data_IF_103219946379
#
_entry.id   IF_103219946379
#
_cell.length_a   1.000
_cell.length_b   1.000
_cell.length_c   1.000
_cell.angle_alpha   90.00
_cell.angle_beta   90.00
_cell.angle_gamma   90.00
#
_symmetry.space_group_name_H-M   'P 1'
#
loop_
_entity.id
_entity.type
_entity.pdbx_description
1 polymer ?
#
# COMPACT_ATOMS: atom_id res chain seq x y z
N UNK A 1 -7.72 -26.39 -27.72
CA UNK A 1 -7.33 -24.61 -27.08
C UNK A 1 -7.84 -23.77 -27.75
N UNK A 2 -8.86 -23.21 -27.00
CA UNK A 2 -9.47 -22.04 -28.22
C UNK A 2 -8.20 -20.94 -28.05
N UNK A 3 -7.82 -20.06 -29.34
CA UNK A 3 -6.51 -19.15 -29.00
C UNK A 3 -6.94 -18.13 -28.67
N UNK A 4 -6.44 -17.19 -27.38
CA UNK A 4 -6.59 -16.43 -26.43
C UNK A 4 -6.22 -15.06 -27.90
N UNK A 5 -7.48 -14.44 -27.51
CA UNK A 5 -7.85 -13.37 -28.70
C UNK A 5 -7.87 -11.57 -27.04
N UNK A 6 -7.44 -10.99 -28.09
CA UNK A 6 -7.53 -9.49 -27.51
C UNK A 6 -8.87 -8.68 -27.17
N UNK A 7 -9.22 -8.83 -26.06
CA UNK A 7 -10.43 -7.64 -25.95
C UNK A 7 -10.31 -6.47 -25.32
N UNK A 8 -10.71 -5.78 -26.39
CA UNK A 8 -10.80 -4.50 -26.45
C UNK A 8 -11.17 -3.92 -24.97
N UNK A 9 -12.82 -4.75 -24.56
CA UNK A 9 -13.21 -3.92 -23.37
C UNK A 9 -12.50 -4.08 -21.72
N UNK A 10 -11.60 -5.43 -22.12
CA UNK A 10 -10.69 -5.76 -20.95
C UNK A 10 -9.39 -4.47 -21.01
N UNK A 11 -8.65 -4.90 -22.43
CA UNK A 11 -7.81 -3.59 -22.08
C UNK A 11 -8.20 -2.43 -21.94
N UNK A 12 -9.28 -1.74 -22.42
CA UNK A 12 -9.75 -0.59 -21.83
C UNK A 12 -10.27 -0.02 -20.28
N UNK A 13 -10.64 -1.23 -19.90
CA UNK A 13 -10.51 -0.95 -18.24
C UNK A 13 -9.25 -1.01 -17.63
N UNK A 14 -8.47 -2.36 -18.03
CA UNK A 14 -7.18 -2.50 -17.20
C UNK A 14 -6.51 -1.13 -17.69
N UNK A 15 -6.23 -0.55 -18.56
CA UNK A 15 -5.77 1.14 -18.98
C UNK A 15 -6.13 2.04 -17.72
N UNK A 16 -7.69 2.40 -17.65
CA UNK A 16 -8.13 2.73 -16.73
C UNK A 16 -7.64 2.54 -15.38
N UNK A 17 -8.09 1.12 -15.17
CA UNK A 17 -7.71 0.80 -13.85
C UNK A 17 -5.94 1.05 -13.29
N UNK A 18 -5.16 0.95 -14.67
CA UNK A 18 -3.51 1.65 -14.55
C UNK A 18 -3.44 2.81 -13.84
N UNK A 19 -4.05 3.73 -14.61
CA UNK A 19 -4.38 5.28 -14.52
C UNK A 19 -4.76 5.49 -13.27
N UNK A 20 -5.91 4.77 -13.14
CA UNK A 20 -6.46 5.06 -11.29
C UNK A 20 -5.57 4.55 -10.43
N UNK A 21 -4.92 3.59 -10.16
CA UNK A 21 -3.45 2.94 -9.45
C UNK A 21 -2.65 4.32 -9.79
N UNK A 22 -2.11 4.64 -10.79
CA UNK A 22 -1.19 5.94 -10.51
C UNK A 22 -1.63 7.02 -9.68
N UNK A 23 -3.16 7.18 -9.82
CA UNK A 23 -3.39 8.40 -9.19
C UNK A 23 -3.50 8.36 -7.44
N UNK A 24 -3.54 7.43 -7.49
CA UNK A 24 -3.53 6.74 -5.55
C UNK A 24 -2.12 7.15 -5.18
N UNK A 25 -0.44 7.36 -6.03
CA UNK A 25 0.46 7.41 -5.22
C UNK A 25 0.29 9.16 -5.01
N UNK A 26 0.20 10.36 -6.12
CA UNK A 26 -0.33 11.36 -5.75
C UNK A 26 -1.41 11.79 -4.92
N UNK A 27 -2.24 10.73 -4.64
CA UNK A 27 -3.36 10.91 -3.81
C UNK A 27 -2.37 10.82 -2.15
N UNK A 28 -2.15 9.92 -2.04
CA UNK A 28 -1.24 9.36 -0.97
C UNK A 28 -0.42 10.90 -0.51
N UNK A 29 0.23 11.49 -1.53
CA UNK A 29 1.33 12.42 -0.90
C UNK A 29 0.34 13.78 -0.59
N UNK A 30 -0.78 13.36 -0.81
CA UNK A 30 -1.66 15.16 -0.20
C UNK A 30 -2.05 14.45 0.80
N UNK A 31 -2.42 13.16 1.01
CA UNK A 31 -2.87 12.30 2.17
C UNK A 31 -1.99 12.94 3.65
N UNK A 32 -0.48 12.31 2.83
CA UNK A 32 0.16 12.21 3.92
C UNK A 32 1.00 13.85 3.91
N UNK A 33 0.53 14.09 3.12
CA UNK A 33 1.07 15.91 3.03
C UNK A 33 0.15 16.48 4.05
N UNK A 34 -1.02 16.53 3.86
CA UNK A 34 -1.62 16.86 5.04
C UNK A 34 -1.70 16.87 6.64
N UNK A 35 -1.22 15.68 6.39
CA UNK A 35 -0.77 14.74 8.00
C UNK A 35 0.24 15.23 8.76
N UNK A 36 1.56 15.91 7.68
CA UNK A 36 2.84 16.09 8.60
C UNK A 36 2.82 17.75 8.90
N UNK A 37 3.89 17.99 9.52
CA UNK A 37 3.83 19.27 10.06
C UNK A 37 3.95 20.46 9.22
N UNK A 38 3.04 21.79 8.70
CA UNK A 38 3.94 22.56 7.35
C UNK A 38 5.08 22.67 6.57
N UNK A 39 6.06 22.60 8.11
CA UNK A 39 7.42 22.44 7.38
C UNK A 39 7.88 20.87 6.95
N UNK A 40 7.19 20.27 6.66
CA UNK A 40 7.45 18.89 6.09
C UNK A 40 6.74 18.51 5.24
N UNK A 41 5.90 19.12 4.26
CA UNK A 41 5.07 18.88 3.61
C UNK A 41 5.60 18.60 2.35
N UNK A 42 6.75 19.38 1.56
CA UNK A 42 7.45 19.11 0.19
C UNK A 42 7.97 17.72 0.40
N UNK A 43 8.83 17.58 1.27
CA UNK A 43 9.86 16.39 1.58
C UNK A 43 8.61 14.86 2.08
N UNK A 44 7.68 15.36 2.27
CA UNK A 44 7.02 14.21 2.24
C UNK A 44 6.27 13.80 1.15
N UNK A 45 5.70 14.91 0.20
CA UNK A 45 5.61 14.51 -1.01
C UNK A 45 6.73 14.32 -1.93
N UNK A 46 7.89 14.51 -1.98
CA UNK A 46 8.73 14.61 -2.63
C UNK A 46 9.39 12.83 -2.53
N UNK A 47 8.87 12.35 -1.25
CA UNK A 47 8.99 10.91 -1.10
C UNK A 47 7.92 10.09 -1.78
N UNK A 48 7.31 10.22 -1.79
CA UNK A 48 6.06 9.60 -2.79
C UNK A 48 6.45 9.80 -4.29
N UNK A 49 6.78 11.00 -4.91
CA UNK A 49 6.79 11.31 -6.29
C UNK A 49 8.25 10.56 -6.54
N UNK A 50 9.40 10.52 -5.81
CA UNK A 50 10.76 9.92 -6.33
C UNK A 50 10.34 8.32 -5.95
N UNK A 51 9.67 7.78 -5.04
CA UNK A 51 9.28 6.35 -5.30
C UNK A 51 9.04 5.91 -6.67
N UNK A 52 7.71 7.11 -7.21
CA UNK A 52 7.19 6.96 -8.74
C UNK A 52 8.11 6.84 -9.97
N UNK A 53 8.98 7.74 -9.87
CA UNK A 53 10.40 7.51 -10.86
C UNK A 53 11.41 6.35 -10.35
N UNK A 54 11.47 6.29 -9.30
CA UNK A 54 13.03 5.09 -8.80
C UNK A 54 12.39 3.79 -9.44
N UNK A 55 10.76 3.52 -9.15
CA UNK A 55 10.40 1.86 -8.87
C UNK A 55 9.74 1.31 -10.13
N UNK A 56 9.52 2.67 -11.38
CA UNK A 56 8.87 2.70 -12.63
C UNK A 56 10.14 2.50 -13.75
N UNK A 57 11.79 2.81 -13.23
CA UNK A 57 12.63 2.91 -13.90
C UNK A 57 13.29 1.39 -13.65
N UNK A 58 13.15 1.27 -12.01
CA UNK A 58 13.58 -0.56 -11.83
C UNK A 58 12.63 -1.54 -12.25
N UNK A 59 11.12 -1.28 -12.39
CA UNK A 59 10.70 -2.35 -13.02
C UNK A 59 10.58 -2.79 -14.09
N UNK A 60 10.87 -1.83 -15.34
CA UNK A 60 11.67 -2.22 -16.55
C UNK A 60 12.68 -2.49 -16.66
N UNK A 61 13.86 -2.24 -15.80
CA UNK A 61 15.20 -3.30 -15.74
C UNK A 61 15.30 -4.47 -15.58
N UNK A 62 14.70 -4.64 -14.39
CA UNK A 62 14.67 -6.15 -14.00
C UNK A 62 13.33 -6.39 -13.16
N UNK A 63 12.80 -5.40 -12.79
CA UNK A 63 11.60 -5.40 -11.45
C UNK A 63 10.81 -6.71 -11.68
N UNK A 64 9.90 -6.53 -13.27
CA UNK A 64 9.24 -6.79 -13.75
C UNK A 64 9.28 -8.52 -14.03
N UNK A 65 11.00 -8.75 -14.17
CA UNK A 65 11.12 -10.20 -14.40
C UNK A 65 11.81 -10.50 -13.05
N UNK A 66 12.36 -10.10 -11.85
CA UNK A 66 11.81 -10.70 -10.43
C UNK A 66 10.78 -10.89 -10.45
N UNK A 67 9.88 -10.50 -11.00
CA UNK A 67 8.21 -10.45 -9.83
C UNK A 67 7.47 -12.00 -10.73
N UNK A 68 7.67 -11.77 -12.05
CA UNK A 68 6.49 -12.70 -13.32
C UNK A 68 8.00 -13.09 -14.27
N UNK A 69 9.28 -13.50 -14.18
CA UNK A 69 9.91 -14.27 -14.74
C UNK A 69 9.79 -15.98 -14.30
N UNK A 70 10.40 -16.63 -15.04
CA UNK A 70 10.44 -18.02 -14.81
C UNK A 70 10.50 -17.69 -13.65
N UNK A 71 10.10 -18.84 -13.00
CA UNK A 71 10.18 -19.22 -11.20
C UNK A 71 11.62 -19.80 -10.92
N UNK A 72 12.27 -19.06 -10.00
CA UNK A 72 14.28 -19.84 -9.22
C UNK A 72 13.71 -20.10 -7.77
N UNK A 73 13.82 -21.13 -7.26
CA UNK A 73 13.50 -21.43 -6.01
C UNK A 73 12.29 -21.99 -5.31
N UNK A 74 11.54 -22.62 -6.57
CA UNK A 74 10.08 -23.06 -5.93
C UNK A 74 9.07 -22.01 -5.22
N UNK A 75 8.71 -20.98 -5.99
CA UNK A 75 7.98 -20.22 -5.78
C UNK A 75 8.30 -18.87 -4.79
N UNK A 76 9.97 -18.75 -5.15
CA UNK A 76 10.96 -17.82 -4.18
C UNK A 76 10.81 -16.28 -4.75
N UNK A 77 11.54 -16.46 -6.14
CA UNK A 77 11.84 -15.52 -7.04
C UNK A 77 11.68 -15.84 -8.37
N UNK A 78 11.07 -14.50 -9.00
CA UNK A 78 11.11 -15.08 -11.12
C UNK A 78 12.76 -14.62 -11.37
N UNK A 79 13.16 -15.33 -12.50
CA UNK A 79 14.23 -15.55 -13.07
C UNK A 79 14.82 -13.52 -13.32
N UNK A 80 15.52 -12.90 -12.83
CA UNK A 80 15.85 -11.29 -12.74
C UNK A 80 16.55 -11.29 -14.13
N UNK A 81 16.93 -12.25 -14.95
CA UNK A 81 17.59 -12.14 -16.36
C UNK A 81 16.61 -12.08 -17.87
N UNK A 82 15.39 -12.96 -17.44
CA UNK A 82 14.60 -13.68 -18.48
C UNK A 82 14.33 -12.25 -19.39
N UNK A 83 13.34 -11.26 -18.55
CA UNK A 83 12.75 -10.38 -18.89
C UNK A 83 13.37 -8.63 -19.02
N UNK A 84 14.75 -8.83 -18.97
CA UNK A 84 15.42 -7.59 -18.87
C UNK A 84 15.13 -6.12 -19.61
N UNK A 85 14.68 -5.33 -19.52
CA UNK A 85 14.34 -4.22 -20.42
C UNK A 85 12.98 -4.59 -21.19
N UNK A 86 12.76 -5.51 -20.22
CA UNK A 86 10.91 -6.16 -21.45
C UNK A 86 11.20 -6.82 -22.41
N UNK A 87 12.25 -7.23 -22.64
CA UNK A 87 12.49 -7.36 -23.91
C UNK A 87 11.59 -8.76 -24.16
N UNK A 88 11.19 -9.22 -25.37
CA UNK A 88 10.41 -10.04 -25.64
C UNK A 88 8.72 -9.55 -25.85
N UNK A 89 8.36 -8.78 -24.49
CA UNK A 89 7.17 -8.40 -23.83
C UNK A 89 6.39 -7.42 -24.97
N UNK A 90 6.95 -6.67 -25.50
CA UNK A 90 6.02 -5.59 -26.20
C UNK A 90 5.99 -5.52 -27.47
N UNK A 91 5.87 -6.59 -28.04
CA UNK A 91 5.66 -7.21 -29.77
C UNK A 91 3.76 -7.02 -29.55
N UNK A 92 3.10 -6.55 -30.25
CA UNK A 92 1.83 -6.18 -30.56
C UNK A 92 1.05 -7.63 -30.30
N UNK A 93 1.72 -9.06 -30.37
CA UNK A 93 0.79 -10.16 -30.13
C UNK A 93 0.58 -10.53 -28.90
N UNK A 94 2.05 -10.04 -28.07
CA UNK A 94 1.80 -10.45 -26.69
C UNK A 94 0.71 -10.30 -25.68
N UNK A 95 0.31 -11.23 -25.63
CA UNK A 95 -1.31 -11.03 -24.65
C UNK A 95 -0.70 -11.33 -23.14
N UNK A 96 -1.30 -11.19 -21.90
CA UNK A 96 -0.95 -11.50 -20.80
C UNK A 96 -3.09 -11.72 -20.88
N UNK A 97 -3.36 -13.30 -20.85
CA UNK A 97 -5.20 -13.49 -20.75
C UNK A 97 -5.48 -12.56 -22.09
N UNK A 98 -6.42 -11.76 -22.07
CA UNK A 98 -6.75 -11.16 -22.96
C UNK A 98 -6.62 -9.67 -23.17
N UNK A 99 -5.62 -9.44 -22.52
CA UNK A 99 -4.74 -7.88 -22.52
C UNK A 99 -3.53 -7.86 -23.17
N UNK A 100 -2.74 -6.76 -23.58
CA UNK A 100 -1.70 -6.51 -24.04
C UNK A 100 -0.72 -6.59 -23.14
N UNK A 101 0.17 -7.56 -22.84
CA UNK A 101 0.97 -7.86 -21.82
C UNK A 101 2.01 -6.60 -21.41
N UNK A 102 1.75 -5.60 -22.25
CA UNK A 102 2.64 -4.30 -21.94
C UNK A 102 1.50 -3.43 -21.06
N UNK A 103 0.22 -3.43 -20.96
CA UNK A 103 -0.72 -3.20 -20.27
C UNK A 103 -0.95 -3.24 -18.45
N UNK A 104 -0.99 -5.46 -18.65
CA UNK A 104 -0.20 -6.05 -17.08
C UNK A 104 1.09 -5.50 -16.86
N UNK A 105 1.85 -5.06 -17.14
CA UNK A 105 2.85 -4.86 -16.69
C UNK A 105 3.29 -3.28 -16.64
N UNK A 106 2.48 -2.67 -17.26
CA UNK A 106 1.91 -1.26 -16.18
C UNK A 106 1.00 -1.39 -15.04
N UNK A 107 0.18 -1.98 -15.19
CA UNK A 107 -0.92 -2.02 -14.11
C UNK A 107 0.20 -2.51 -12.63
N UNK A 108 0.54 -3.28 -12.73
CA UNK A 108 1.75 -4.46 -11.97
C UNK A 108 2.56 -3.36 -11.41
N UNK A 109 3.67 -2.50 -12.13
CA UNK A 109 4.35 -1.30 -11.65
C UNK A 109 3.50 -0.62 -10.54
N UNK A 110 2.56 -0.21 -10.37
CA UNK A 110 1.27 0.89 -9.97
C UNK A 110 1.41 0.10 -8.26
N UNK A 111 1.51 -1.18 -8.13
CA UNK A 111 1.39 -1.89 -6.84
C UNK A 111 2.78 -1.57 -6.44
N UNK A 112 4.11 -2.19 -7.34
CA UNK A 112 5.26 -1.81 -6.47
C UNK A 112 5.57 -0.67 -6.09
N UNK A 113 4.72 0.64 -6.96
CA UNK A 113 5.52 2.04 -6.20
C UNK A 113 4.67 2.57 -5.52
N UNK A 114 3.33 2.14 -5.04
CA UNK A 114 2.24 2.58 -4.01
C UNK A 114 3.03 2.10 -3.00
N UNK A 115 3.36 0.45 -2.65
CA UNK A 115 4.09 -0.46 -1.50
C UNK A 115 5.25 0.49 -0.78
N UNK A 116 5.98 0.90 -1.60
CA UNK A 116 7.15 1.51 -0.71
C UNK A 116 6.95 2.44 -0.64
N UNK A 117 5.77 3.93 -1.65
CA UNK A 117 5.49 4.76 -0.81
C UNK A 117 4.62 4.84 0.20
N UNK A 118 4.05 4.06 0.69
CA UNK A 118 3.66 3.68 2.23
C UNK A 118 3.93 3.65 3.29
N UNK A 119 5.28 3.05 3.01
CA UNK A 119 6.24 3.15 4.51
C UNK A 119 6.84 4.64 5.21
N UNK A 120 6.72 5.52 3.98
CA UNK A 120 7.55 7.09 3.89
C UNK A 120 6.71 7.48 5.05
N UNK A 121 5.04 7.40 5.38
CA UNK A 121 4.34 7.77 6.20
C UNK A 121 5.04 7.57 8.08
N UNK A 122 6.07 6.41 7.83
CA UNK A 122 6.08 5.77 9.66
C UNK A 122 7.32 6.33 9.99
N UNK A 123 8.35 7.08 8.82
CA UNK A 123 9.53 7.62 9.14
C UNK A 123 9.20 9.35 8.75
N UNK A 124 7.98 9.99 8.93
CA UNK A 124 7.83 11.36 8.33
C UNK A 124 8.47 12.05 9.24
N UNK A 125 8.68 13.23 8.71
CA UNK A 125 9.57 14.45 9.82
C UNK A 125 11.06 14.62 9.86
N UNK A 126 11.62 13.09 9.91
CA UNK A 126 12.96 12.82 10.17
C UNK A 126 13.78 11.94 9.34
N UNK A 127 13.22 11.53 8.37
CA UNK A 127 14.04 11.06 7.46
C UNK A 127 14.45 12.17 6.45
N UNK A 128 15.86 11.14 6.26
CA UNK A 128 17.02 11.63 5.22
C UNK A 128 16.11 11.83 3.75
N UNK A 129 16.29 12.73 3.12
CA UNK A 129 15.83 12.31 1.60
C UNK A 129 17.02 11.08 0.67
N UNK A 130 17.95 11.64 1.02
CA UNK A 130 19.02 10.42 -0.11
C UNK A 130 18.64 9.77 0.87
N UNK A 131 18.76 8.79 2.01
CA UNK A 131 18.23 7.78 2.26
C UNK A 131 17.27 6.82 1.86
N UNK A 132 16.40 7.95 1.61
CA UNK A 132 14.87 7.39 1.50
C UNK A 132 15.37 6.95 -0.08
N UNK A 133 15.68 7.50 -0.95
CA UNK A 133 16.13 6.71 -2.35
C UNK A 133 16.71 5.79 -2.35
N UNK A 134 17.97 5.29 -1.36
CA UNK A 134 18.51 4.56 -1.30
C UNK A 134 17.82 3.05 -0.77
N UNK A 135 16.88 3.55 -0.07
CA UNK A 135 15.70 2.61 0.90
C UNK A 135 14.85 2.22 -0.29
N UNK A 136 14.44 3.20 -1.13
CA UNK A 136 13.39 2.50 -2.21
C UNK A 136 14.33 1.65 -3.03
N UNK A 137 15.10 1.72 -3.48
CA UNK A 137 15.70 0.60 -4.73
C UNK A 137 16.38 -0.20 -4.09
N UNK A 138 17.14 -0.34 -2.82
CA UNK A 138 16.98 -1.70 -2.02
C UNK A 138 15.94 -2.46 -1.95
N UNK A 139 15.11 -1.99 -1.28
CA UNK A 139 13.85 -2.51 -0.68
C UNK A 139 12.66 -2.92 -1.68
N UNK A 140 12.88 -2.39 -2.51
CA UNK A 140 11.69 -2.33 -3.49
C UNK A 140 12.50 -4.10 -4.40
N UNK A 141 13.80 -3.79 -4.36
CA UNK A 141 14.59 -4.92 -4.95
C UNK A 141 14.55 -5.92 -4.20
N UNK A 142 14.76 -6.26 -2.93
CA UNK A 142 15.01 -7.25 -2.34
C UNK A 142 13.75 -7.36 -1.28
N UNK A 143 12.61 -6.96 -1.01
CA UNK A 143 11.63 -6.64 -0.46
C UNK A 143 10.86 -7.15 -1.14
N UNK A 144 9.90 -6.08 -2.01
CA UNK A 144 8.43 -6.06 -2.51
C UNK A 144 8.56 -6.97 -3.90
N UNK A 145 9.67 -7.08 -4.90
CA UNK A 145 9.26 -8.54 -6.12
C UNK A 145 9.68 -9.28 -5.40
N UNK A 146 10.16 -9.96 -4.89
CA UNK A 146 10.07 -11.42 -4.21
C UNK A 146 8.62 -11.61 -3.47
N UNK A 147 8.22 -10.80 -2.99
CA UNK A 147 6.96 -10.93 -2.35
C UNK A 147 5.82 -10.81 -3.02
N UNK A 148 5.87 -9.72 -4.01
CA UNK A 148 4.84 -10.29 -5.26
C UNK A 148 5.06 -10.86 -5.79
N UNK A 149 6.23 -11.99 -6.47
CA UNK A 149 6.19 -13.23 -7.28
C UNK A 149 5.33 -14.29 -6.19
N UNK A 150 5.42 -14.33 -4.64
CA UNK A 150 5.04 -15.39 -4.13
C UNK A 150 3.69 -15.21 -4.54
N UNK A 151 2.95 -14.19 -4.26
CA UNK A 151 1.45 -13.58 -4.35
C UNK A 151 0.86 -13.17 -5.34
N UNK A 152 1.66 -13.12 -6.46
CA UNK A 152 0.89 -12.33 -7.70
C UNK A 152 1.12 -13.20 -8.92
N UNK A 153 1.90 -14.46 -8.34
CA UNK A 153 2.80 -15.16 -10.07
C UNK A 153 2.24 -16.14 -9.69
N UNK A 154 1.11 -16.07 -10.76
CA UNK A 154 0.19 -17.26 -10.83
C UNK A 154 0.71 -18.40 -11.58
N UNK A 155 0.42 -20.00 -11.54
CA UNK A 155 1.07 -20.89 -12.40
C UNK A 155 0.70 -20.58 -13.67
N UNK A 156 1.47 -20.71 -14.61
CA UNK A 156 1.43 -20.40 -16.81
C UNK A 156 0.84 -21.89 -16.73
N UNK A 157 1.13 -23.09 -15.95
CA UNK A 157 1.20 -24.65 -16.61
C UNK A 157 2.02 -25.41 -17.65
N UNK A 158 3.51 -24.21 -17.71
CA UNK A 158 4.16 -24.57 -18.10
C UNK A 158 5.58 -25.20 -17.63
N UNK A 159 5.40 -26.31 -16.30
CA UNK A 159 6.56 -26.44 -15.52
C UNK A 159 7.24 -24.98 -14.53
N UNK A 160 6.06 -23.82 -14.64
CA UNK A 160 6.69 -22.86 -13.54
C UNK A 160 5.95 -22.83 -12.86
N UNK A 161 5.99 -23.40 -11.19
CA UNK A 161 5.17 -23.04 -10.13
C UNK A 161 4.51 -22.05 -10.16
N UNK A 162 5.01 -20.83 -10.28
CA UNK A 162 4.82 -19.75 -10.07
C UNK A 162 5.04 -19.49 -8.61
N UNK A 163 4.21 -18.01 -8.00
CA UNK A 163 4.78 -18.22 -6.55
C UNK A 163 3.84 -18.95 -5.51
N UNK A 164 5.02 -19.44 -4.27
CA UNK A 164 4.24 -20.21 -3.62
C UNK A 164 3.12 -19.95 -2.61
N UNK A 165 2.62 -18.65 -2.24
CA UNK A 165 1.70 -18.76 -1.44
C UNK A 165 0.55 -18.56 -2.84
N UNK A 166 0.53 -18.03 -3.54
CA UNK A 166 -0.71 -18.06 -4.45
C UNK A 166 -0.85 -19.80 -5.05
N UNK A 167 0.26 -20.30 -6.01
CA UNK A 167 0.11 -21.54 -6.29
C UNK A 167 0.14 -23.07 -4.91
N UNK A 168 1.29 -22.80 -4.52
CA UNK A 168 1.63 -23.82 -3.29
C UNK A 168 0.86 -24.15 -2.04
N UNK A 169 0.62 -23.37 -1.69
CA UNK A 169 -0.63 -22.48 -0.04
C UNK A 169 -1.81 -22.54 -0.53
N UNK A 170 -2.07 -21.34 -1.87
CA UNK A 170 -3.44 -20.97 -2.21
C UNK A 170 -4.12 -20.30 -1.13
N UNK A 171 -3.25 -19.09 -0.51
CA UNK A 171 -4.03 -18.37 0.29
C UNK A 171 -4.61 -17.43 -0.71
N UNK A 172 -5.78 -17.00 -0.59
CA UNK A 172 -6.50 -15.89 -1.26
C UNK A 172 -5.72 -14.26 -0.50
N UNK A 173 -4.79 -13.70 -2.15
CA UNK A 173 -4.79 -12.35 -1.27
C UNK A 173 -5.06 -11.52 -3.14
N UNK A 174 -6.29 -10.74 -3.11
CA UNK A 174 -6.60 -10.72 -4.62
C UNK A 174 -6.27 -9.20 -5.05
N UNK A 175 -5.28 -8.72 -4.36
CA UNK A 175 -5.12 -7.15 -4.87
C UNK A 175 -4.18 -6.51 -4.05
N UNK A 176 -3.47 -7.47 -2.54
CA UNK A 176 -2.30 -7.13 -2.02
C UNK A 176 -2.91 -6.72 -0.26
N UNK A 177 -3.02 -7.62 0.23
CA UNK A 177 -3.42 -7.70 1.42
C UNK A 177 -2.01 -8.35 2.67
N UNK A 178 -1.33 -8.78 2.09
CA UNK A 178 -0.21 -9.45 2.19
C UNK A 178 0.87 -8.75 1.70
N UNK A 179 0.85 -8.42 0.13
CA UNK A 179 1.87 -7.99 -0.46
C UNK A 179 2.30 -6.75 -0.76
N UNK A 180 1.25 -5.68 -0.29
CA UNK A 180 0.90 -4.02 -0.57
C UNK A 180 0.90 -4.08 1.29
N UNK A 181 0.13 -4.27 2.15
CA UNK A 181 -0.37 -3.92 2.86
C UNK A 181 0.35 -4.48 4.28
N UNK A 182 0.50 -5.46 4.83
CA UNK A 182 0.89 -6.57 5.68
C UNK A 182 2.96 -5.66 5.39
N UNK A 183 3.41 -6.41 3.94
CA UNK A 183 4.19 -6.18 3.74
C UNK A 183 4.73 -4.56 4.18
N UNK A 184 4.35 -3.24 4.01
CA UNK A 184 4.53 -2.16 3.96
C UNK A 184 4.38 -1.85 5.24
N UNK A 185 3.86 -2.16 5.78
CA UNK A 185 3.04 -1.71 7.72
C UNK A 185 4.26 -2.22 8.25
N UNK A 186 4.51 -3.42 7.93
CA UNK A 186 5.47 -4.15 9.25
C UNK A 186 7.12 -3.34 8.62
N UNK A 187 7.46 -3.47 7.17
CA UNK A 187 8.26 -2.51 7.02
C UNK A 187 8.09 -1.44 7.71
N UNK A 188 7.10 -0.83 7.72
CA UNK A 188 6.72 0.72 8.33
C UNK A 188 7.63 0.32 9.73
N UNK A 189 6.99 -0.40 10.38
CA UNK A 189 7.48 -0.51 12.05
C UNK A 189 9.19 -1.00 11.96
N UNK A 190 9.77 -1.87 11.08
CA UNK A 190 11.08 -2.11 11.03
C UNK A 190 11.89 -0.69 11.30
N UNK A 191 11.54 -0.12 10.20
CA UNK A 191 12.15 1.51 9.38
C UNK A 191 11.76 2.19 10.77
N UNK A 192 10.82 2.61 11.50
CA UNK A 192 10.71 3.11 12.72
C UNK A 192 11.82 2.47 13.97
N UNK A 193 11.95 1.41 14.24
CA UNK A 193 12.52 0.77 15.56
C UNK A 193 14.28 1.21 15.24
N UNK A 194 14.76 1.60 13.56
CA UNK A 194 15.85 2.13 13.50
C UNK A 194 16.11 3.55 13.37
N UNK A 195 15.09 4.17 13.26
CA UNK A 195 15.25 5.72 12.53
C UNK A 195 15.40 6.34 14.38
N UNK A 196 14.11 5.50 15.36
CA UNK A 196 13.40 6.02 16.71
C UNK A 196 13.18 6.88 16.47
N UNK A 197 12.57 7.92 17.53
CA UNK A 197 11.37 8.41 17.70
C UNK A 197 12.08 10.53 16.98
N UNK A 198 10.78 11.01 17.11
CA UNK A 198 10.84 12.12 16.38
C UNK A 198 11.45 13.08 18.12
N UNK A 199 11.84 14.64 17.41
CA UNK A 199 11.52 15.14 18.28
C UNK A 199 10.32 15.60 19.36
N UNK A 200 10.33 15.36 20.68
CA UNK A 200 8.82 15.91 20.91
C UNK A 200 7.88 14.00 21.19
N UNK A 201 7.88 13.56 20.63
CA UNK A 201 7.07 12.73 20.68
C UNK A 201 6.91 12.09 21.84
N UNK A 202 5.51 12.00 22.22
CA UNK A 202 4.82 11.52 23.35
C UNK A 202 4.63 12.78 24.47
N UNK A 203 5.37 13.88 23.87
CA UNK A 203 5.05 15.05 24.72
C UNK A 203 4.52 16.37 24.48
N UNK A 204 4.40 17.03 22.91
CA UNK A 204 3.39 17.63 22.00
C UNK A 204 2.91 17.04 21.25
N UNK A 205 1.82 17.44 20.60
CA UNK A 205 1.01 16.66 20.25
C UNK A 205 1.33 17.18 18.71
N UNK A 206 1.87 16.05 17.76
CA UNK A 206 2.09 16.20 16.09
C UNK A 206 0.25 16.24 15.32
N UNK A 207 -0.04 17.75 15.12
CA UNK A 207 -1.32 17.59 14.71
C UNK A 207 -1.57 18.02 13.24
N UNK A 208 -1.78 17.37 11.92
CA UNK A 208 -2.29 17.86 10.42
C UNK A 208 -2.32 19.37 10.62
N UNK A 209 -1.53 19.81 9.96
CA UNK A 209 -1.33 21.04 9.39
C UNK A 209 -2.53 21.64 8.96
N UNK A 210 -3.09 20.69 7.35
CA UNK A 210 -4.45 20.56 6.54
C UNK A 210 -5.07 19.36 6.12
N UNK A 211 -5.89 19.36 7.48
CA UNK A 211 -6.94 18.41 7.13
C UNK A 211 -7.88 18.00 5.37
N UNK A 212 -7.94 19.83 5.20
CA UNK A 212 -8.76 19.46 4.15
C UNK A 212 -7.83 18.90 2.48
N UNK A 213 -6.55 18.85 2.59
CA UNK A 213 -5.24 18.20 1.70
C UNK A 213 -5.60 16.41 2.63
N UNK A 214 -5.71 16.00 3.70
CA UNK A 214 -5.68 14.87 3.79
C UNK A 214 -7.24 14.55 3.48
N UNK A 215 -8.22 15.36 3.49
CA UNK A 215 -9.55 14.42 3.11
C UNK A 215 -9.54 14.57 1.53
N UNK A 216 -8.72 15.46 0.73
CA UNK A 216 -8.50 15.15 -0.99
C UNK A 216 -8.03 14.08 -0.97
N UNK A 217 -6.60 13.85 -0.16
CA UNK A 217 -6.42 13.08 -0.66
C UNK A 217 -6.66 11.36 -0.50
N UNK A 218 -7.60 11.31 0.92
CA UNK A 218 -8.39 9.85 0.90
C UNK A 218 -9.50 9.84 0.05
N UNK A 219 -10.20 10.65 -0.59
CA UNK A 219 -10.95 11.00 -1.49
C UNK A 219 -10.30 10.12 -2.82
N UNK A 220 -9.29 10.78 -3.54
CA UNK A 220 -8.22 10.59 -4.43
C UNK A 220 -7.67 8.75 -4.02
N UNK A 221 -7.42 8.91 -3.18
CA UNK A 221 -6.96 7.06 -2.52
C UNK A 221 -8.16 6.40 -3.31
N UNK A 222 -9.65 6.91 -2.31
CA UNK A 222 -10.84 6.19 -2.95
C UNK A 222 -11.23 5.35 -4.17
N UNK A 223 -11.08 6.89 -4.63
CA UNK A 223 -11.27 6.90 -6.33
C UNK A 223 -10.33 5.84 -7.07
N UNK A 224 -9.46 5.99 -6.85
CA UNK A 224 -8.32 5.22 -7.28
C UNK A 224 -7.85 3.51 -7.32
N UNK A 225 -8.75 3.39 -5.72
CA UNK A 225 -8.86 1.83 -5.20
C UNK A 225 -9.79 1.21 -6.29
N UNK A 226 -10.72 1.75 -7.29
CA UNK A 226 -11.61 0.92 -7.88
C UNK A 226 -10.62 0.48 -8.74
N UNK A 227 -9.63 0.88 -9.55
CA UNK A 227 -9.09 0.67 -10.43
C UNK A 227 -7.88 -0.70 -9.53
N UNK A 228 -7.46 -0.40 -8.64
CA UNK A 228 -6.60 -1.17 -7.35
C UNK A 228 -6.96 -2.68 -6.80
N UNK A 229 -8.16 -2.83 -6.73
CA UNK A 229 -9.18 -3.85 -6.62
C UNK A 229 -9.99 -4.55 -7.87
N UNK A 230 -10.99 -3.70 -8.33
CA UNK A 230 -11.59 -4.43 -9.49
C UNK A 230 -10.47 -4.43 -10.59
N UNK A 231 -9.85 -3.56 -10.68
CA UNK A 231 -8.51 -3.82 -12.30
C UNK A 231 -7.82 -5.39 -11.50
N UNK A 232 -7.75 -6.02 -10.19
CA UNK A 232 -7.09 -7.04 -10.17
C UNK A 232 -7.94 -8.42 -10.63
N UNK A 233 -8.72 -8.15 -11.27
CA UNK A 233 -9.49 -8.87 -12.11
C UNK A 233 -9.14 -9.24 -13.66
N UNK A 234 -8.15 -8.27 -13.73
CA UNK A 234 -7.48 -8.25 -15.05
C UNK A 234 -8.44 -7.97 -16.04
N UNK A 235 -9.71 -8.00 -16.34
CA UNK A 235 -10.54 -8.09 -16.86
C UNK A 235 -11.90 -7.39 -16.76
N UNK A 236 -12.99 -6.99 -17.60
CA UNK A 236 -14.16 -6.50 -17.09
C UNK A 236 -15.21 -7.03 -17.37
N UNK A 237 -14.71 -8.15 -16.13
CA UNK A 237 -15.73 -8.85 -16.06
C UNK A 237 -16.65 -9.76 -14.58
N UNK A 238 -17.77 -10.37 -14.16
CA UNK A 238 -18.35 -10.76 -13.25
C UNK A 238 -17.62 -10.43 -11.79
N UNK A 239 -16.35 -10.99 -11.49
CA UNK A 239 -15.62 -10.37 -11.02
C UNK A 239 -15.05 -9.22 -10.30
N UNK A 240 -14.57 -8.42 -11.59
CA UNK A 240 -14.47 -7.13 -11.50
C UNK A 240 -16.14 -6.38 -10.75
N UNK A 241 -17.12 -6.57 -11.51
CA UNK A 241 -18.45 -6.00 -10.90
C UNK A 241 -18.50 -6.20 -9.22
N UNK A 242 -17.98 -7.14 -8.68
CA UNK A 242 -18.26 -7.89 -7.34
C UNK A 242 -17.34 -6.96 -6.47
N UNK A 243 -15.76 -6.96 -7.10
CA UNK A 243 -14.86 -6.50 -6.59
C UNK A 243 -14.90 -4.77 -5.86
N UNK A 244 -15.84 -4.27 -7.25
CA UNK A 244 -16.14 -2.98 -7.18
C UNK A 244 -17.46 -2.57 -6.23
N UNK A 245 -18.36 -3.21 -6.31
CA UNK A 245 -19.62 -3.22 -5.02
C UNK A 245 -18.41 -3.25 -3.65
N UNK A 246 -17.88 -5.08 -3.43
CA UNK A 246 -17.60 -4.86 -2.22
C UNK A 246 -16.19 -3.80 -1.42
N UNK A 247 -15.71 -3.23 -2.65
CA UNK A 247 -14.83 -2.12 -2.46
C UNK A 247 -15.30 -0.76 -1.70
N UNK A 248 -16.82 -0.74 -2.57
CA UNK A 248 -17.55 0.54 -2.01
C UNK A 248 -17.74 0.42 -0.83
N UNK A 249 -18.46 -0.51 -0.63
CA UNK A 249 -19.51 -0.78 0.46
C UNK A 249 -18.70 -1.49 1.85
N UNK A 250 -17.80 -1.78 1.74
CA UNK A 250 -16.63 -1.99 2.64
C UNK A 250 -15.41 -0.73 3.48
N UNK A 251 -15.64 0.27 2.83
CA UNK A 251 -15.12 1.64 2.83
C UNK A 251 -16.04 2.88 3.48
N UNK A 252 -17.48 2.58 3.14
CA UNK A 252 -17.72 3.08 3.55
C UNK A 252 -18.77 2.43 4.99
N UNK A 253 -18.74 0.93 5.67
CA UNK A 253 -18.85 0.40 6.73
C UNK A 253 -17.59 0.93 7.69
N UNK A 254 -16.40 0.84 7.10
CA UNK A 254 -14.97 1.15 7.78
C UNK A 254 -15.18 2.65 8.17
N UNK A 255 -15.25 3.65 7.41
CA UNK A 255 -15.67 4.98 7.72
C UNK A 255 -16.28 4.84 8.91
N UNK A 256 -17.88 4.51 9.01
CA UNK A 256 -18.61 4.92 10.07
C UNK A 256 -18.35 4.42 11.00
N UNK A 257 -17.61 2.69 11.17
CA UNK A 257 -17.07 2.19 12.07
C UNK A 257 -15.79 3.15 12.98
N UNK A 258 -15.26 3.63 12.38
CA UNK A 258 -14.27 4.38 12.70
C UNK A 258 -14.42 5.60 13.73
N UNK A 259 -15.68 6.15 12.73
CA UNK A 259 -16.37 7.50 13.24
C UNK A 259 -17.18 7.29 14.80
N UNK A 260 -17.86 6.00 14.60
CA UNK A 260 -18.42 5.44 15.74
C UNK A 260 -17.26 5.34 16.81
N UNK A 261 -16.71 4.72 16.63
CA UNK A 261 -15.12 4.18 17.69
C UNK A 261 -15.15 5.70 18.37
N UNK A 262 -14.72 6.76 17.49
CA UNK A 262 -14.02 8.03 18.01
C UNK A 262 -15.30 8.70 18.48
N UNK A 263 -16.78 8.62 18.02
CA UNK A 263 -17.66 9.36 19.09
C UNK A 263 -18.12 8.81 20.60
N UNK A 264 -17.41 7.24 20.76
CA UNK A 264 -17.73 6.74 21.54
C UNK A 264 -16.62 7.31 22.82
N UNK A 265 -14.96 6.96 22.37
CA UNK A 265 -14.03 7.21 22.93
C UNK A 265 -13.83 8.17 23.48
N UNK A 266 -14.19 9.31 22.28
CA UNK A 266 -13.43 10.93 22.24
C UNK A 266 -14.79 12.02 22.56
N UNK A 267 -15.89 11.39 22.18
CA UNK A 267 -16.84 12.43 22.45
C UNK A 267 -17.50 12.97 21.03
N UNK A 268 -16.36 12.79 19.93
CA UNK A 268 -16.16 13.44 18.61
C UNK A 268 -16.15 12.61 17.36
N UNK A 269 -16.63 12.66 16.21
CA UNK A 269 -16.82 12.16 14.94
C UNK A 269 -15.26 13.42 14.16
N UNK A 270 -14.57 12.97 13.86
CA UNK A 270 -13.62 13.77 13.35
C UNK A 270 -13.46 13.56 11.74
N UNK A 271 -12.96 14.68 11.02
CA UNK A 271 -12.55 14.46 9.46
C UNK A 271 -11.11 13.61 9.26
N UNK A 272 -10.39 13.68 10.23
CA UNK A 272 -9.28 12.75 9.98
C UNK A 272 -9.95 11.57 10.67
N UNK A 273 -10.49 11.42 11.16
CA UNK A 273 -11.20 9.72 11.60
C UNK A 273 -11.72 9.23 9.92
N UNK A 274 -12.63 10.37 9.65
CA UNK A 274 -13.49 10.24 8.45
C UNK A 274 -12.45 9.27 7.72
N UNK A 275 -11.06 10.28 6.88
CA UNK A 275 -10.08 9.79 6.43
C UNK A 275 -9.07 8.43 6.48
N UNK A 276 -9.69 8.11 7.63
CA UNK A 276 -8.56 7.20 8.53
C UNK A 276 -9.11 5.92 8.36
N UNK A 277 -10.83 5.45 8.32
CA UNK A 277 -11.54 4.87 7.97
C UNK A 277 -11.93 4.53 6.69
N UNK A 278 -11.88 5.29 5.80
CA UNK A 278 -11.87 5.11 4.43
C UNK A 278 -10.36 4.49 3.98
N UNK A 279 -9.51 4.75 4.42
CA UNK A 279 -8.21 4.10 3.86
C UNK A 279 -8.22 2.48 4.76
N UNK A 280 -8.91 2.65 6.06
CA UNK A 280 -8.73 1.52 6.96
C UNK A 280 -10.11 0.52 6.25
N UNK A 281 -10.37 0.86 5.72
CA UNK A 281 -11.82 0.05 4.94
C UNK A 281 -11.19 -0.69 3.67
N UNK A 282 -10.77 0.22 3.29
CA UNK A 282 -10.57 -0.16 1.71
C UNK A 282 -8.68 -0.73 1.70
N UNK A 283 -8.20 -0.70 2.81
CA UNK A 283 -7.02 -1.75 2.89
C UNK A 283 -7.38 -3.02 3.48
N UNK A 284 -8.20 -3.38 4.57
CA UNK A 284 -8.93 -4.59 4.83
C UNK A 284 -9.79 -5.21 3.59
N UNK A 285 -10.46 -4.62 3.17
CA UNK A 285 -11.22 -5.08 1.93
C UNK A 285 -10.34 -5.96 0.85
N UNK A 286 -9.05 -5.39 0.28
CA UNK A 286 -8.19 -5.68 -0.52
C UNK A 286 -7.82 -6.87 -0.85
N UNK A 287 -7.63 -7.98 -0.05
CA UNK A 287 -6.98 -9.45 0.11
C UNK A 287 -8.78 -9.91 -0.19
N UNK A 288 -9.58 -9.55 0.27
CA UNK A 288 -10.61 -10.42 0.11
C UNK A 288 -11.71 -10.15 -0.90
N UNK A 289 -11.86 -8.80 -1.53
CA UNK A 289 -12.67 -8.17 -2.22
C UNK A 289 -13.26 -9.35 -3.15
N UNK A 290 -12.78 -10.28 -4.02
CA UNK A 290 -13.93 -10.84 -5.14
C UNK A 290 -13.71 -12.52 -3.98
N UNK A 291 -13.50 -12.47 -2.89
CA UNK A 291 -13.72 -13.75 -2.48
C UNK A 291 -14.99 -13.77 -1.07
N UNK A 292 -16.04 -12.51 -0.90
CA UNK A 292 -16.75 -12.47 0.10
C UNK A 292 -18.00 -12.16 -0.80
N UNK A 293 -19.20 -11.96 -0.24
CA UNK A 293 -20.44 -11.18 -0.62
C UNK A 293 -20.51 -9.92 -0.08
N UNK A 294 -21.52 -8.78 -0.12
CA UNK A 294 -21.69 -8.02 0.24
C UNK A 294 -21.42 -7.51 1.45
N UNK A 295 -22.34 -8.56 2.24
CA UNK A 295 -22.81 -8.56 3.97
C UNK A 295 -21.28 -8.45 4.48
N UNK A 296 -20.64 -9.65 4.07
CA UNK A 296 -19.30 -10.09 4.46
C UNK A 296 -18.28 -8.73 4.40
N UNK A 297 -18.39 -8.07 3.19
CA UNK A 297 -17.32 -7.02 3.30
C UNK A 297 -17.90 -5.63 3.99
N UNK A 298 -19.12 -5.81 4.11
CA UNK A 298 -19.41 -5.07 5.23
C UNK A 298 -19.19 -5.00 6.43
N UNK A 299 -19.23 -6.57 6.80
CA UNK A 299 -18.56 -6.58 8.31
C UNK A 299 -17.10 -6.76 8.24
N UNK A 300 -16.37 -7.19 7.60
CA UNK A 300 -15.02 -6.71 7.46
C UNK A 300 -14.61 -5.70 7.09
N UNK A 301 -14.99 -4.45 6.78
CA UNK A 301 -14.97 -3.29 6.45
C UNK A 301 -15.04 -2.59 8.04
N UNK A 302 -15.94 -3.12 8.45
CA UNK A 302 -16.17 -2.61 9.75
C UNK A 302 -15.34 -3.16 11.44
N UNK A 303 -15.16 -4.24 10.93
CA UNK A 303 -14.37 -5.09 12.22
C UNK A 303 -12.92 -4.44 11.87
N UNK A 304 -12.06 -4.67 10.57
CA UNK A 304 -10.84 -4.05 10.58
C UNK A 304 -11.06 -2.49 11.27
N UNK A 305 -11.97 -1.61 10.59
CA UNK A 305 -11.73 -0.04 10.78
C UNK A 305 -11.63 -0.48 12.41
N UNK A 306 -12.78 -0.73 13.07
CA UNK A 306 -12.51 -0.79 14.74
C UNK A 306 -11.28 -1.11 14.88
N UNK A 307 -10.75 -2.36 14.47
CA UNK A 307 -9.34 -2.92 15.11
C UNK A 307 -7.89 -1.85 14.51
N UNK A 308 -8.21 -1.10 13.46
CA UNK A 308 -7.43 0.26 13.19
C UNK A 308 -7.30 1.15 14.18
N UNK A 309 -8.50 1.67 14.29
CA UNK A 309 -9.03 2.41 15.22
C UNK A 309 -7.91 2.99 16.71
N UNK A 310 -8.47 1.53 17.29
CA UNK A 310 -7.68 0.52 18.18
C UNK A 310 -6.31 0.98 18.45
N UNK A 311 -5.85 0.30 17.11
CA UNK A 311 -4.46 -0.02 17.22
C UNK A 311 -3.45 1.02 17.15
N UNK A 312 -3.89 2.06 16.28
CA UNK A 312 -3.11 3.50 16.33
C UNK A 312 -2.51 4.27 17.18
N UNK A 313 -3.49 3.85 18.51
CA UNK A 313 -3.22 4.78 19.66
C UNK A 313 -1.99 3.67 20.59
N UNK A 314 -1.67 2.43 19.94
CA UNK A 314 -0.59 1.51 20.60
C UNK A 314 0.66 2.07 20.57
N UNK A 315 1.06 2.84 19.38
CA UNK A 315 2.23 3.56 19.34
C UNK A 315 2.58 4.18 20.66
N UNK A 316 1.95 4.97 21.42
CA UNK A 316 1.97 5.72 22.40
C UNK A 316 2.11 4.72 23.91
N UNK A 317 1.45 3.57 23.74
CA UNK A 317 1.71 2.87 24.70
C UNK A 317 3.07 1.44 24.27
N UNK A 318 3.73 1.46 23.64
CA UNK A 318 4.84 0.57 22.86
C UNK A 318 5.85 1.37 22.69
N UNK A 319 5.70 2.58 22.71
CA UNK A 319 6.58 3.29 22.54
C UNK A 319 7.60 3.52 21.06
N UNK A 320 6.71 2.95 20.26
CA UNK A 320 7.26 3.45 18.43
C UNK A 320 6.82 4.46 17.97
N UNK A 321 7.12 5.30 17.35
CA UNK A 321 6.75 6.53 16.66
C UNK A 321 6.61 5.82 15.16
N UNK A 322 5.44 5.44 14.95
CA UNK A 322 4.71 5.58 13.72
C UNK A 322 4.42 6.82 13.46
N UNK A 323 4.91 7.61 12.34
CA UNK A 323 4.58 9.27 11.95
C UNK A 323 2.79 9.53 12.13
N UNK A 324 2.62 8.82 10.64
CA UNK A 324 1.27 8.07 10.36
C UNK A 324 0.07 7.21 9.97
N UNK A 325 0.81 6.76 11.61
CA UNK A 325 -0.28 5.45 11.39
C UNK A 325 -0.10 4.43 10.47
N UNK A 326 1.03 4.11 9.99
CA UNK A 326 1.38 2.88 8.85
C UNK A 326 1.32 1.92 9.50
N UNK A 327 1.41 1.47 10.48
CA UNK A 327 1.58 0.03 11.82
C UNK A 327 -0.12 0.15 12.07
N UNK A 328 -0.93 1.02 12.27
CA UNK A 328 -1.97 0.59 13.14
C UNK A 328 -3.42 0.84 11.91
N UNK A 329 -2.97 1.51 10.67
CA UNK A 329 -3.85 0.96 9.47
C UNK A 329 -3.59 0.20 8.42
N UNK A 330 -2.05 0.29 8.17
CA UNK A 330 -1.97 -0.80 7.08
C UNK A 330 -1.37 -2.30 7.60
N UNK A 331 -1.00 -2.10 8.54
CA UNK A 331 -0.54 -3.53 9.05
C UNK A 331 -1.64 -4.41 9.47
N UNK A 332 -2.13 -3.26 10.30
CA UNK A 332 -3.50 -4.11 11.07
C UNK A 332 -4.42 -4.35 10.07
N UNK A 333 -4.86 -3.51 9.26
CA UNK A 333 -5.75 -3.53 8.37
C UNK A 333 -5.78 -5.15 7.26
N UNK A 334 -4.33 -4.95 6.90
CA UNK A 334 -4.22 -6.18 6.18
C UNK A 334 -3.83 -7.34 7.26
N UNK A 335 -3.43 -7.39 8.36
CA UNK A 335 -3.71 -8.76 8.90
C UNK A 335 -5.26 -9.18 9.10
N UNK A 336 -5.91 -7.83 9.53
CA UNK A 336 -7.30 -8.43 9.73
C UNK A 336 -8.37 -9.08 8.30
N UNK A 337 -7.78 -8.30 7.59
CA UNK A 337 -8.24 -8.13 6.04
C UNK A 337 -8.17 -9.45 5.52
N UNK A 338 -6.81 -10.05 5.47
CA UNK A 338 -6.47 -11.16 5.35
C UNK A 338 -6.99 -12.09 6.17
N UNK A 339 -6.82 -12.38 7.26
CA UNK A 339 -7.17 -13.23 8.09
C UNK A 339 -9.08 -13.39 8.23
N UNK A 340 -9.55 -12.41 7.80
CA UNK A 340 -11.12 -12.27 7.88
C UNK A 340 -11.51 -13.11 6.12
N UNK A 341 -10.58 -12.87 5.24
CA UNK A 341 -11.05 -13.68 4.03
C UNK A 341 -11.21 -15.34 4.86
N UNK A 342 -10.59 -16.37 5.16
CA UNK A 342 -10.95 -17.56 6.05
C UNK A 342 -12.09 -17.50 7.12
N UNK A 343 -12.68 -16.59 7.38
CA UNK A 343 -14.01 -16.46 7.82
C UNK A 343 -15.11 -16.26 6.69
N UNK A 344 -14.81 -14.69 6.27
CA UNK A 344 -16.38 -14.58 5.61
C UNK A 344 -16.24 -14.96 4.35
N UNK A 345 -15.13 -15.72 3.31
CA UNK A 345 -15.43 -16.07 1.75
C UNK A 345 -16.55 -17.08 1.82
N UNK A 346 -17.18 -16.65 0.86
CA UNK A 346 -17.88 -17.82 0.10
C UNK A 346 -17.94 -18.31 -1.13
N UNK A 347 -17.94 -19.30 -1.29
CA UNK A 347 -18.41 -19.99 -2.80
C UNK A 347 -18.99 -19.30 -3.86
N UNK A 348 -20.18 -18.84 -3.45
CA UNK A 348 -20.77 -17.51 -4.30
C UNK A 348 -19.85 -16.53 -4.83
N UNK A 349 -19.11 -15.84 -4.03
CA UNK A 349 -18.29 -15.15 -4.75
C UNK A 349 -17.12 -15.66 -5.70
N UNK A 350 -16.71 -14.46 -6.48
CA UNK A 350 -15.64 -14.70 -7.96
C UNK A 350 -14.54 -16.30 -7.52
N UNK A 351 -14.15 -15.86 -6.10
CA UNK A 351 -12.99 -16.92 -5.63
C UNK A 351 -13.74 -18.32 -5.59
N UNK A 352 -14.80 -18.51 -5.13
CA UNK A 352 -15.02 -19.69 -5.45
C UNK A 352 -14.65 -20.91 -3.96
N UNK A 353 -14.38 -20.24 -2.74
CA UNK A 353 -14.15 -20.84 -1.71
C UNK A 353 -14.82 -20.35 -0.57
N UNK A 354 -15.23 -21.29 0.63
CA UNK A 354 -15.83 -21.20 1.66
C UNK A 354 -14.72 -21.19 2.40
N UNK A 355 -15.38 -20.07 3.36
CA UNK A 355 -14.39 -19.51 4.84
C UNK A 355 -15.54 -20.75 5.84
N UNK A 356 -14.77 -19.97 7.60
CA UNK A 356 -15.46 -20.94 8.34
C UNK A 356 -17.16 -20.48 8.65
N UNK A 357 -17.67 -19.06 8.25
CA UNK A 357 -19.11 -19.10 8.65
C UNK A 357 -19.81 -19.66 7.39
N UNK A 358 -19.40 -19.92 6.10
CA UNK A 358 -20.04 -20.25 5.26
C UNK A 358 -19.57 -22.38 5.12
N UNK A 359 -19.04 -22.51 6.20
CA UNK A 359 -19.05 -24.27 6.00
C UNK A 359 -17.44 -25.01 5.88
N UNK A 360 -16.92 -24.08 5.27
CA UNK A 360 -15.15 -24.11 4.55
C UNK A 360 -14.77 -25.50 5.38
N UNK A 361 -14.84 -24.95 6.94
CA UNK A 361 -13.70 -25.26 7.91
C UNK A 361 -12.63 -24.15 8.14
N UNK A 362 -11.53 -24.91 9.00
CA UNK A 362 -10.54 -23.38 9.03
C UNK A 362 -9.73 -23.75 8.34
N UNK A 363 -9.84 -24.31 7.22
CA UNK A 363 -8.80 -24.97 6.21
C UNK A 363 -8.09 -23.46 5.57
N UNK A 364 -8.84 -22.46 5.21
CA UNK A 364 -8.43 -21.29 4.38
C UNK A 364 -7.99 -20.46 5.20
N UNK A 365 -8.64 -20.17 6.89
CA UNK A 365 -8.15 -19.38 7.62
C UNK A 365 -6.34 -19.86 8.14
N UNK A 366 -6.16 -21.06 7.85
CA UNK A 366 -4.83 -21.39 8.32
C UNK A 366 -3.76 -21.00 7.07
N UNK A 367 -4.53 -21.28 5.58
CA UNK A 367 -3.59 -20.72 4.71
C UNK A 367 -3.14 -19.34 5.16
N UNK A 368 -4.42 -18.39 5.21
CA UNK A 368 -3.86 -17.00 5.52
C UNK A 368 -3.22 -16.75 6.32
N UNK A 369 -3.40 -17.57 7.52
CA UNK A 369 -2.36 -17.32 8.59
C UNK A 369 -1.00 -17.41 8.43
N UNK A 370 -0.23 -18.59 7.52
CA UNK A 370 0.87 -18.71 7.35
C UNK A 370 1.24 -17.48 6.33
N UNK A 371 0.29 -17.43 5.41
CA UNK A 371 0.93 -16.43 4.52
C UNK A 371 1.18 -15.01 4.70
N UNK A 372 0.08 -14.19 6.10
CA UNK A 372 0.46 -13.24 6.34
C UNK A 372 1.92 -13.58 7.06
N UNK A 373 2.32 -14.41 8.62
CA UNK A 373 3.40 -14.89 8.90
C UNK A 373 4.63 -14.76 8.28
N UNK A 374 4.19 -15.62 6.98
CA UNK A 374 5.32 -15.54 5.94
C UNK A 374 6.07 -13.97 5.67
N UNK A 375 5.42 -13.21 5.17
CA UNK A 375 5.51 -11.84 4.75
C UNK A 375 5.88 -11.06 6.05
N UNK A 376 4.93 -10.93 7.08
CA UNK A 376 5.46 -10.63 8.52
C UNK A 376 7.01 -10.68 8.73
N UNK A 377 7.58 -11.71 8.79
CA UNK A 377 8.67 -12.40 9.06
C UNK A 377 9.83 -11.92 8.25
N UNK A 378 9.56 -12.31 6.89
CA UNK A 378 10.26 -11.96 5.81
C UNK A 378 10.91 -10.66 5.77
N UNK A 379 9.39 -9.70 5.21
CA UNK A 379 9.48 -8.27 5.21
C UNK A 379 10.30 -7.47 6.77
N UNK A 380 10.02 -7.75 7.57
CA UNK A 380 10.69 -7.54 8.66
C UNK A 380 11.78 -7.05 9.00
N UNK A 381 12.63 -8.80 8.81
CA UNK A 381 13.71 -8.85 9.31
C UNK A 381 14.57 -8.29 7.88
N UNK A 382 14.27 -8.14 6.72
CA UNK A 382 15.03 -7.55 5.34
C UNK A 382 14.72 -6.45 5.73
N UNK A 383 13.71 -5.87 6.17
CA UNK A 383 13.85 -4.22 5.80
C UNK A 383 14.87 -3.86 7.51
N UNK A 384 14.22 -4.60 8.53
CA UNK A 384 15.21 -3.97 9.30
C UNK A 384 16.82 -3.97 9.15
N UNK A 385 17.73 -5.06 8.22
CA UNK A 385 18.37 -5.29 7.85
C UNK A 385 18.85 -4.03 6.88
N UNK A 386 18.24 -3.75 6.27
CA UNK A 386 18.43 -2.47 5.09
C UNK A 386 18.12 -1.14 5.92
N UNK A 387 17.36 -0.93 6.44
CA UNK A 387 17.18 0.11 7.41
C UNK A 387 18.83 0.27 8.09
N UNK A 388 19.06 -0.75 8.94
CA UNK A 388 20.54 -0.67 9.70
C UNK A 388 21.51 -0.33 8.89
N UNK A 389 22.15 -1.40 7.32
CA UNK A 389 22.57 -0.66 6.83
C UNK A 389 23.09 0.99 6.10
N UNK A 390 21.70 1.16 6.03
CA UNK A 390 21.63 2.86 5.09
C UNK A 390 21.94 3.29 6.61
N UNK A 391 21.50 3.51 8.07
CA UNK A 391 22.27 4.06 8.94
C UNK A 391 23.75 4.18 9.25
N UNK A 392 24.02 2.83 9.42
CA UNK A 392 25.22 2.79 9.80
C UNK A 392 26.16 3.37 8.42
N UNK A 393 25.68 3.34 7.61
CA UNK A 393 27.00 4.03 6.49
C UNK A 393 26.50 5.66 6.30
N UNK A 394 25.06 5.80 5.91
CA UNK A 394 24.88 7.30 5.28
C UNK A 394 24.24 8.25 6.23
N UNK A 395 23.59 7.54 7.23
CA UNK A 395 22.50 7.86 8.20
C UNK A 395 21.28 8.07 7.83
N UNK A 396 20.37 7.45 8.05
CA UNK A 396 18.78 7.39 8.08
C UNK A 396 18.21 8.63 8.52
N UNK A 397 18.72 9.17 9.46
CA UNK A 397 17.83 10.33 10.07
C UNK A 397 18.66 11.70 9.85
N UNK A 398 17.75 12.71 9.95
CA UNK A 398 18.13 14.07 9.94
C UNK A 398 18.63 14.48 11.05
N UNK A 399 19.65 15.75 11.13
CA UNK A 399 20.12 16.27 12.19
C UNK A 399 18.66 17.03 13.62
N UNK A 400 18.79 17.03 14.68
CA UNK A 400 17.88 17.26 15.35
C UNK A 400 17.17 18.63 14.80
N UNK A 401 18.69 19.76 14.51
CA UNK A 401 18.29 21.19 14.48
C UNK A 401 17.64 20.94 13.04
N UNK A 402 17.62 20.39 11.83
CA UNK A 402 16.79 20.29 10.73
C UNK A 402 15.79 19.84 10.98
N UNK A 403 14.94 19.36 12.07
CA UNK A 403 13.85 18.53 12.28
C UNK A 403 13.11 19.46 12.75
N UNK A 404 13.49 20.66 14.06
CA UNK A 404 12.92 21.70 14.40
C UNK A 404 13.14 22.43 13.29
N UNK A 405 13.66 22.88 12.91
CA UNK A 405 13.95 24.22 11.96
C UNK A 405 12.46 23.79 10.60
N UNK A 406 12.79 22.38 10.07
CA UNK A 406 12.10 21.97 9.06
C UNK A 406 12.67 21.29 8.07
N UNK A 407 12.11 20.09 7.90
CA UNK A 407 12.91 19.08 6.57
C UNK A 407 12.74 20.07 5.61
N UNK A 408 11.75 20.65 5.04
CA UNK A 408 11.68 20.61 3.31
C UNK A 408 12.84 22.09 3.61
N UNK A 409 13.04 23.47 4.44
CA UNK A 409 14.06 24.36 3.83
C UNK A 409 15.43 23.83 3.83
N UNK A 410 15.77 22.55 4.87
CA UNK A 410 16.97 21.91 5.23
C UNK A 410 17.44 20.94 4.42
N UNK A 411 16.31 20.53 3.22
CA UNK A 411 16.92 19.47 2.60
C UNK A 411 16.41 19.92 0.90
N UNK A 412 15.59 20.54 1.23
CA UNK A 412 15.23 21.12 -0.79
C UNK A 412 15.30 22.65 -0.66
N UNK A 413 15.46 23.27 -0.01
CA UNK A 413 16.03 24.24 0.00
C UNK A 413 14.58 25.69 -0.29
N UNK A 414 13.26 24.85 -0.09
CA UNK A 414 11.91 24.98 -0.23
C UNK A 414 10.99 25.57 0.81
N UNK A 415 9.87 26.26 0.95
CA UNK A 415 8.99 26.39 1.57
C UNK A 415 7.58 25.87 0.94
N UNK A 416 6.75 24.82 1.50
CA UNK A 416 5.53 24.69 1.08
C UNK A 416 4.22 25.59 1.07
N UNK A 417 4.65 26.92 1.87
CA UNK A 417 3.72 28.35 2.10
C UNK A 417 4.69 29.43 2.49
N UNK A 418 4.52 30.20 1.58
CA UNK A 418 5.19 31.52 1.73
C UNK A 418 3.92 32.25 2.64
N UNK A 419 4.62 32.17 3.97
CA UNK A 419 3.97 32.51 4.96
C UNK A 419 4.29 34.05 5.42
N UNK A 420 4.36 34.95 4.42
CA UNK A 420 5.61 36.33 4.29
C UNK A 420 4.84 37.00 3.81
N UNK A 421 4.31 38.14 4.44
CA UNK A 421 3.77 39.64 4.26
C UNK A 421 2.45 40.01 4.20
N UNK A 422 1.45 39.48 4.64
CA UNK A 422 0.42 40.44 5.08
C UNK A 422 0.36 41.28 5.56
N UNK A 423 1.38 41.60 6.20
CA UNK A 423 1.41 42.60 7.54
C UNK A 423 2.20 43.98 6.79
N UNK A 424 2.96 44.15 5.70
CA UNK A 424 4.25 45.62 6.07
C UNK A 424 3.32 46.81 4.59
N UNK A 425 2.05 46.39 4.08
CA UNK A 425 1.51 47.19 3.72
C UNK A 425 1.04 48.66 4.29
N UNK A 426 1.72 48.96 5.37
CA UNK A 426 1.60 50.32 6.22
C UNK A 426 2.44 50.86 6.04
N UNK A 427 2.78 51.90 5.27
CA UNK A 427 3.47 53.10 5.26
C UNK A 427 4.38 53.83 3.84
N UNK A 428 3.25 53.96 2.68
CA UNK A 428 3.75 54.82 2.11
C UNK A 428 2.24 56.08 2.27
N UNK A 429 3.43 56.79 3.18
CA UNK A 429 2.57 58.25 3.63
C UNK A 429 3.68 59.34 2.25
N UNK A 430 2.68 59.87 1.79
CA UNK A 430 3.02 61.18 0.71
C UNK A 430 3.54 62.07 1.03
#
# INVERSE_FOLDING_TARGET
>A
MSEVVLNTGDTAWMLTSTALVLLMTPGLALFYGGMVRAKGVLNMMMMSFVSMGIVSVLWVLYGYSMTFGKDLGNGLLGDPSEFIGLKGLIAPDSLFGTIPTTVFIAFQAMFAIITVALISGAIADRAKFGAWVVFVIVWSTLVYFPVAHWVFDFDSGDNDPGGWIANQLGAIDFAGGTAVHINAGIAGLAAVLVIGKRAGFGREPFKPHNLTLVMVGAGLLWFGWFGFNAGSAVASNAAAGVTFLNTFVATGAGMLAWLTVEKIRDGHATSLGAASGVVAGLVAITPSCSAVDPLGAIALGAISSVLCSLAVGLKYKLGYDDSLDVVGVHLVGGLSGSLLVGVFATAAAPAGVDGLLYGGGSGQLVKQAIACGAVLAYSFIVTLIIAKLIDVTMGFRISQEAEITGIDLAVHAETAYEIGNVGSSRGGSF
#
